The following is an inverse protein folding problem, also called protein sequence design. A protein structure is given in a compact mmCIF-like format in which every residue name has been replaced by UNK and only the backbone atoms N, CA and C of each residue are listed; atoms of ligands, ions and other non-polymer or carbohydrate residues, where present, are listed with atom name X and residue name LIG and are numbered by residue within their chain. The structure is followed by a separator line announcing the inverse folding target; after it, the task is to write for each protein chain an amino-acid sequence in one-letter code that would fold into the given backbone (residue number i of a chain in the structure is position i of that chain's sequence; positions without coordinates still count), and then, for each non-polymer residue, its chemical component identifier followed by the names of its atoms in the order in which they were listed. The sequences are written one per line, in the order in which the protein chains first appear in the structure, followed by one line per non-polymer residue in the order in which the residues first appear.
data_IF_871661136274
#
_entry.id   IF_871661136274
#
_cell.length_a   1.000
_cell.length_b   1.000
_cell.length_c   1.000
_cell.angle_alpha   90.00
_cell.angle_beta   90.00
_cell.angle_gamma   90.00
#
_symmetry.space_group_name_H-M   'P 1'
#
loop_
_entity.id
_entity.type
_entity.pdbx_description
1 polymer ?
#
# COMPACT_ATOMS: atom_id res chain seq x y z
N UNK A 1 -47.93 39.37 37.43
CA UNK A 1 -47.94 38.06 36.17
C UNK A 1 -46.71 37.91 34.95
N UNK A 2 -46.18 36.82 34.75
CA UNK A 2 -45.09 36.93 33.97
C UNK A 2 -44.82 37.63 32.27
N UNK A 3 -43.74 37.50 32.30
CA UNK A 3 -43.26 37.46 30.72
C UNK A 3 -42.34 39.37 30.20
N UNK A 4 -41.40 39.56 29.73
CA UNK A 4 -40.05 38.19 29.13
C UNK A 4 -39.06 38.39 28.92
N UNK A 5 -37.67 38.39 28.18
CA UNK A 5 -36.31 38.48 28.23
C UNK A 5 -36.15 38.71 26.68
N UNK A 6 -34.85 39.47 26.52
CA UNK A 6 -34.18 39.41 25.51
C UNK A 6 -34.25 39.61 24.15
N UNK A 7 -33.86 40.59 23.16
CA UNK A 7 -33.28 39.47 21.81
C UNK A 7 -32.18 41.15 21.05
N UNK A 8 -31.21 41.63 21.03
CA UNK A 8 -30.56 42.34 20.33
C UNK A 8 -28.93 41.26 20.17
N UNK A 9 -28.81 40.12 19.87
CA UNK A 9 -27.55 40.08 18.83
C UNK A 9 -27.71 39.11 17.78
N UNK A 10 -28.32 39.59 16.97
CA UNK A 10 -27.88 39.19 15.54
C UNK A 10 -27.55 39.28 14.62
N UNK A 11 -26.14 39.54 14.92
CA UNK A 11 -25.12 40.05 13.98
C UNK A 11 -23.88 39.55 13.63
N UNK A 12 -22.97 39.05 14.63
CA UNK A 12 -21.60 38.24 14.84
C UNK A 12 -22.02 36.98 14.40
N UNK A 13 -23.49 35.81 14.27
CA UNK A 13 -23.27 34.84 14.24
C UNK A 13 -22.62 34.74 12.58
N UNK A 14 -23.33 35.12 11.61
CA UNK A 14 -22.94 35.15 10.14
C UNK A 14 -21.73 35.12 9.88
N UNK A 15 -20.84 36.31 10.24
CA UNK A 15 -19.72 36.47 9.83
C UNK A 15 -18.61 35.29 10.61
N UNK A 16 -19.14 34.22 11.46
CA UNK A 16 -17.97 33.56 12.21
C UNK A 16 -18.62 32.21 11.32
N UNK A 17 -19.87 31.89 10.76
CA UNK A 17 -20.19 31.05 10.03
C UNK A 17 -19.21 31.13 8.99
N UNK A 18 -19.23 32.12 7.89
CA UNK A 18 -18.20 32.37 6.46
C UNK A 18 -17.01 32.14 7.06
N UNK A 19 -16.28 32.51 7.95
CA UNK A 19 -15.32 32.22 8.40
C UNK A 19 -14.56 31.24 8.87
N UNK A 20 -15.76 29.90 9.30
CA UNK A 20 -15.17 28.76 9.31
C UNK A 20 -15.40 28.18 8.02
N UNK A 21 -16.32 28.21 6.90
CA UNK A 21 -15.75 27.68 5.81
C UNK A 21 -14.90 28.17 4.75
N UNK A 22 -14.40 29.51 5.17
CA UNK A 22 -13.34 30.01 4.08
C UNK A 22 -11.74 29.44 4.83
N UNK A 23 -11.88 28.61 6.50
CA UNK A 23 -10.80 28.00 7.25
C UNK A 23 -11.02 26.60 6.12
N UNK A 24 -12.03 26.38 6.28
CA UNK A 24 -11.74 24.69 5.78
C UNK A 24 -11.54 24.21 4.13
N UNK A 25 -12.01 25.52 3.55
CA UNK A 25 -11.82 25.44 2.09
C UNK A 25 -10.13 26.05 2.09
N UNK A 26 -9.40 26.24 2.48
CA UNK A 26 -8.08 26.80 2.62
C UNK A 26 -7.45 25.65 3.61
N UNK A 27 -8.12 24.86 4.38
CA UNK A 27 -7.34 23.68 5.15
C UNK A 27 -7.52 22.98 3.63
N UNK A 28 -8.46 21.94 2.76
CA UNK A 28 -7.37 21.67 1.89
C UNK A 28 -6.77 21.95 1.25
N UNK A 29 -5.26 21.54 2.49
CA UNK A 29 -4.25 21.12 2.14
C UNK A 29 -3.93 20.19 0.79
N UNK A 30 -3.41 20.78 -0.64
CA UNK A 30 -2.98 20.18 -1.05
C UNK A 30 -1.54 18.62 -0.64
N UNK A 31 -2.59 18.22 -0.60
CA UNK A 31 -1.41 16.79 0.41
C UNK A 31 -0.37 16.68 -0.59
N UNK A 32 0.75 17.91 -0.85
CA UNK A 32 2.55 17.60 -1.11
C UNK A 32 2.61 16.09 -0.21
N UNK A 33 2.30 15.16 -1.20
CA UNK A 33 2.66 13.91 -0.41
C UNK A 33 4.34 14.37 -0.65
N UNK A 34 5.13 14.02 0.41
CA UNK A 34 6.53 14.40 0.09
C UNK A 34 6.67 13.32 -0.67
N UNK A 35 8.11 13.64 -1.27
CA UNK A 35 8.70 12.82 -2.45
C UNK A 35 8.69 11.39 -1.41
N UNK A 36 8.77 10.89 -1.42
CA UNK A 36 8.81 9.58 -0.91
C UNK A 36 10.19 8.81 -1.27
N UNK A 37 10.86 9.03 -0.37
CA UNK A 37 12.45 8.57 -0.51
C UNK A 37 12.32 7.62 -1.42
N UNK A 38 13.19 7.50 -2.94
CA UNK A 38 13.42 6.60 -3.79
C UNK A 38 13.27 4.76 -3.32
N UNK A 39 12.69 4.32 -2.87
CA UNK A 39 12.34 2.74 -2.53
C UNK A 39 13.56 2.41 -3.10
N UNK A 40 14.78 2.40 -3.03
CA UNK A 40 16.10 1.46 -2.82
C UNK A 40 15.74 -0.17 -2.30
N UNK A 41 15.26 -0.63 -3.34
CA UNK A 41 14.71 -2.52 -2.85
C UNK A 41 16.14 -3.14 -3.02
N UNK A 42 16.99 -3.08 -4.04
CA UNK A 42 17.94 -3.80 -3.99
C UNK A 42 19.12 -3.41 -2.96
N UNK A 43 19.55 -1.72 -2.32
CA UNK A 43 20.18 -1.81 -1.36
C UNK A 43 19.42 -1.97 0.41
N UNK A 44 18.47 -2.41 0.32
CA UNK A 44 17.71 -2.63 1.81
C UNK A 44 18.00 -4.18 1.96
N UNK A 45 17.50 -4.68 0.94
CA UNK A 45 17.43 -6.07 0.95
C UNK A 45 18.91 -7.05 1.04
N UNK A 46 19.99 -5.82 0.25
CA UNK A 46 21.35 -6.37 0.63
C UNK A 46 22.51 -6.44 1.49
N UNK A 47 21.37 -5.22 2.60
CA UNK A 47 22.34 -5.10 3.97
C UNK A 47 21.88 -5.98 4.84
N UNK A 48 20.90 -6.94 4.68
CA UNK A 48 20.26 -8.11 5.08
C UNK A 48 20.96 -9.41 5.29
N UNK A 49 21.06 -10.26 6.66
CA UNK A 49 21.41 -11.52 6.52
C UNK A 49 20.55 -12.30 6.25
N UNK A 50 20.32 -13.35 5.31
CA UNK A 50 18.89 -14.08 4.29
C UNK A 50 18.66 -14.72 5.62
N UNK A 51 19.28 -15.42 6.60
CA UNK A 51 18.68 -15.75 8.08
C UNK A 51 17.68 -14.91 8.95
N UNK A 52 17.96 -13.73 8.75
CA UNK A 52 17.15 -12.41 9.36
C UNK A 52 16.25 -12.25 8.86
N UNK A 53 15.70 -12.61 7.19
CA UNK A 53 14.91 -12.43 6.85
C UNK A 53 13.29 -13.86 6.24
N UNK A 54 12.76 -12.74 6.14
CA UNK A 54 10.78 -13.71 5.78
C UNK A 54 10.44 -12.79 4.65
N UNK A 55 9.59 -14.01 3.78
CA UNK A 55 8.79 -13.54 3.28
C UNK A 55 7.18 -13.63 3.34
N UNK A 56 6.32 -12.94 3.60
CA UNK A 56 5.20 -13.12 3.75
C UNK A 56 4.12 -13.07 2.51
N UNK A 57 3.27 -14.01 1.91
CA UNK A 57 2.66 -14.07 1.04
C UNK A 57 1.54 -13.78 1.51
N UNK A 58 0.31 -13.02 1.29
CA UNK A 58 -0.95 -13.29 0.76
C UNK A 58 -1.60 -13.26 -0.03
N UNK A 59 -2.43 -14.35 -0.82
CA UNK A 59 -2.92 -14.50 -2.09
C UNK A 59 -4.49 -14.70 -1.62
N UNK A 60 -5.51 -13.88 -2.47
CA UNK A 60 -6.40 -14.64 -2.99
C UNK A 60 -6.79 -15.18 -4.29
N UNK A 61 -7.66 -16.72 -3.98
CA UNK A 61 -7.88 -16.63 -5.94
C UNK A 61 -8.29 -16.11 -6.41
N UNK A 62 -7.63 -15.84 -8.15
CA UNK A 62 -8.62 -14.58 -8.72
C UNK A 62 -10.18 -15.63 -9.22
N UNK A 63 -10.29 -16.08 -8.80
CA UNK A 63 -11.82 -16.68 -9.56
C UNK A 63 -12.85 -16.21 -7.75
N UNK A 64 -12.95 -15.49 -7.45
CA UNK A 64 -13.05 -15.38 -5.76
C UNK A 64 -13.40 -13.86 -6.47
N UNK A 65 -14.95 -13.63 -6.48
CA UNK A 65 -15.54 -12.21 -6.63
C UNK A 65 -15.18 -11.36 -5.29
N UNK A 66 -14.86 -10.58 -5.47
CA UNK A 66 -15.25 -9.30 -4.31
C UNK A 66 -16.31 -8.61 -4.46
N UNK A 67 -16.85 -7.38 -3.83
CA UNK A 67 -17.65 -6.46 -3.86
C UNK A 67 -17.15 -5.46 -4.40
N UNK A 68 -15.61 -5.17 -4.07
CA UNK A 68 -15.16 -3.97 -4.12
C UNK A 68 -13.52 -4.23 -4.32
N UNK A 69 -12.57 -3.13 -4.93
CA UNK A 69 -11.31 -3.55 -5.27
C UNK A 69 -10.72 -3.02 -3.37
N UNK A 70 -9.82 -4.50 -3.70
CA UNK A 70 -9.09 -4.84 -1.78
C UNK A 70 -8.36 -3.70 -1.93
N UNK A 71 -7.81 -3.02 -0.62
CA UNK A 71 -6.53 -2.58 -0.24
C UNK A 71 -5.62 -4.09 0.57
N UNK A 72 -4.67 -3.53 0.85
CA UNK A 72 -3.38 -4.28 0.87
C UNK A 72 -4.08 -5.15 2.55
N UNK A 73 -4.58 -3.81 3.41
CA UNK A 73 -5.18 -4.98 4.76
C UNK A 73 -6.87 -5.55 4.58
N UNK A 74 -7.47 -5.17 3.56
CA UNK A 74 -8.92 -5.90 3.29
C UNK A 74 -8.32 -7.15 2.78
N UNK A 75 -7.26 -7.42 1.73
CA UNK A 75 -6.73 -8.92 1.28
C UNK A 75 -6.69 -9.88 2.54
N UNK A 76 -5.39 -9.23 3.52
CA UNK A 76 -5.16 -10.26 4.83
C UNK A 76 -6.44 -9.77 5.81
N UNK A 77 -7.47 -9.46 5.62
CA UNK A 77 -8.52 -9.66 6.51
C UNK A 77 -9.56 -10.33 5.94
N UNK A 78 -9.29 -10.65 4.51
CA UNK A 78 -10.07 -11.34 3.75
C UNK A 78 -10.55 -12.90 4.03
N UNK A 79 -11.68 -13.26 4.15
CA UNK A 79 -12.38 -15.14 4.82
C UNK A 79 -11.03 -15.85 4.01
N UNK A 80 -11.32 -15.74 2.92
CA UNK A 80 -10.54 -16.58 1.85
C UNK A 80 -9.45 -17.06 1.51
N UNK A 81 -8.53 -15.53 2.53
CA UNK A 81 -7.09 -15.07 1.67
C UNK A 81 -6.46 -16.49 2.18
N UNK A 82 -5.58 -16.56 1.35
CA UNK A 82 -4.46 -17.73 1.33
C UNK A 82 -3.39 -16.93 2.35
N UNK A 83 -2.10 -17.81 3.19
CA UNK A 83 -0.74 -16.71 3.90
C UNK A 83 0.10 -18.42 3.58
N UNK A 84 1.59 -17.50 2.88
CA UNK A 84 2.71 -18.31 2.73
C UNK A 84 3.73 -17.48 3.61
N UNK A 85 4.45 -18.22 3.81
CA UNK A 85 5.70 -17.97 4.70
C UNK A 85 6.62 -18.79 4.51
N UNK A 86 7.92 -17.55 4.21
CA UNK A 86 9.23 -18.36 3.54
C UNK A 86 10.61 -17.49 4.23
N UNK A 87 11.20 -18.37 4.67
CA UNK A 87 12.00 -18.19 5.42
C UNK A 87 13.57 -18.71 5.05
N UNK A 88 14.88 -18.28 5.28
CA UNK A 88 15.87 -18.93 5.25
C UNK A 88 16.36 -19.26 4.10
N UNK A 89 17.15 -20.59 3.95
CA UNK A 89 17.32 -20.55 2.38
C UNK A 89 16.60 -20.08 0.53
N UNK A 90 15.23 -20.89 1.59
CA UNK A 90 14.35 -20.76 0.30
C UNK A 90 14.21 -19.16 -0.16
N UNK A 91 14.68 -18.17 0.39
CA UNK A 91 14.66 -17.06 -0.07
C UNK A 91 16.04 -16.91 -0.93
N UNK A 92 16.71 -16.83 -1.44
CA UNK A 92 18.21 -17.05 -2.05
C UNK A 92 17.82 -16.55 -3.42
N UNK A 93 16.87 -17.50 -3.99
CA UNK A 93 16.75 -16.85 -5.54
C UNK A 93 15.80 -15.86 -5.51
N UNK A 94 14.88 -15.35 -4.74
CA UNK A 94 13.91 -14.03 -4.36
C UNK A 94 15.01 -13.17 -4.24
N UNK A 95 15.71 -13.31 -3.79
CA UNK A 95 16.81 -12.17 -3.01
C UNK A 95 17.48 -12.14 -4.45
N UNK A 96 18.11 -12.39 -5.09
CA UNK A 96 18.94 -12.69 -6.01
C UNK A 96 18.33 -11.62 -7.23
N UNK A 97 17.06 -12.34 -7.48
CA UNK A 97 15.91 -11.65 -8.51
C UNK A 97 15.65 -9.92 -7.77
N UNK A 98 15.61 -9.69 -6.95
CA UNK A 98 15.43 -8.72 -6.35
C UNK A 98 16.97 -7.06 -6.25
N UNK A 99 17.55 -8.13 -6.84
CA UNK A 99 19.25 -7.32 -6.51
C UNK A 99 19.27 -6.69 -8.12
N UNK A 100 18.20 -7.24 -9.45
CA UNK A 100 18.29 -7.06 -10.58
C UNK A 100 17.42 -5.82 -10.97
N UNK A 101 16.47 -5.47 -9.64
CA UNK A 101 15.86 -4.26 -9.92
C UNK A 101 16.93 -3.31 -9.78
N UNK A 102 16.43 -2.12 -10.52
CA UNK A 102 17.30 -0.80 -10.99
C UNK A 102 16.50 0.09 -9.23
N UNK A 103 18.05 0.83 -8.99
CA UNK A 103 17.57 1.82 -7.71
C UNK A 103 16.54 3.09 -7.75
N UNK A 104 16.12 3.30 -8.75
CA UNK A 104 15.02 4.13 -9.41
C UNK A 104 14.04 3.26 -10.37
N UNK A 105 12.55 3.01 -9.21
CA UNK A 105 11.33 2.17 -10.05
C UNK A 105 10.42 3.65 -10.29
N UNK A 106 10.22 3.36 -11.44
CA UNK A 106 9.33 4.84 -12.01
C UNK A 106 8.59 4.76 -11.34
N UNK A 107 7.53 5.94 -10.96
CA UNK A 107 6.36 6.05 -10.64
C UNK A 107 5.83 6.07 -11.65
N UNK A 108 4.48 5.57 -11.37
CA UNK A 108 3.29 5.91 -12.96
C UNK A 108 2.79 7.31 -12.95
N UNK A 109 1.95 8.20 -14.00
CA UNK A 109 2.00 9.68 -13.55
C UNK A 109 0.04 9.37 -13.29
N UNK A 110 -0.53 8.66 -13.91
CA UNK A 110 -1.72 8.21 -13.00
C UNK A 110 -1.85 6.83 -12.65
N UNK A 111 -2.27 7.53 -11.03
CA UNK A 111 -2.46 6.29 -10.51
C UNK A 111 -3.77 5.76 -10.22
N UNK A 112 -3.62 4.08 -10.79
CA UNK A 112 -4.68 3.11 -10.43
C UNK A 112 -5.00 2.87 -9.05
N UNK A 113 -6.48 2.67 -8.99
CA UNK A 113 -6.79 2.35 -7.78
C UNK A 113 -6.43 0.94 -7.40
N UNK A 114 -5.69 0.58 -6.05
CA UNK A 114 -5.64 -0.85 -5.21
C UNK A 114 -6.68 -1.44 -5.87
N UNK A 115 -6.18 -2.83 -6.30
CA UNK A 115 -7.04 -3.92 -5.76
C UNK A 115 -6.65 -5.01 -6.12
N UNK A 116 -6.00 -5.17 -4.42
CA UNK A 116 -4.79 -6.06 -4.05
C UNK A 116 -6.03 -7.56 -4.27
N UNK A 117 -5.11 -8.41 -5.36
CA UNK A 117 -5.24 -10.10 -5.06
C UNK A 117 -4.03 -11.19 -4.52
N UNK A 118 -2.76 -10.17 -4.58
CA UNK A 118 -1.49 -10.95 -4.16
C UNK A 118 -1.07 -9.53 -3.14
N UNK A 119 -0.70 -9.97 -2.14
CA UNK A 119 0.10 -8.68 -1.31
C UNK A 119 1.12 -9.66 -0.42
N UNK A 120 2.23 -9.11 -0.73
CA UNK A 120 3.37 -9.65 0.09
C UNK A 120 4.62 -8.43 0.92
N UNK A 121 5.33 -9.43 1.63
CA UNK A 121 6.22 -8.21 2.46
C UNK A 121 7.31 -9.20 2.94
N UNK A 122 8.22 -8.57 2.78
CA UNK A 122 10.00 -8.77 2.90
C UNK A 122 9.84 -8.00 5.07
N UNK A 123 9.95 -8.71 5.43
CA UNK A 123 10.50 -8.14 6.99
C UNK A 123 11.94 -8.72 7.12
N UNK A 124 12.45 -7.93 8.15
CA UNK A 124 14.05 -8.51 8.73
C UNK A 124 13.73 -8.50 10.21
N UNK A 125 14.13 -9.75 11.00
CA UNK A 125 14.18 -9.35 12.58
C UNK A 125 14.19 -8.02 12.86
N UNK A 126 15.41 -7.83 12.38
CA UNK A 126 16.10 -6.45 13.25
C UNK A 126 15.69 -5.30 12.78
N UNK A 127 15.33 -5.44 11.21
CA UNK A 127 14.85 -3.17 11.33
C UNK A 127 13.44 -3.61 10.69
N UNK A 128 12.55 -4.50 10.82
CA UNK A 128 10.84 -5.04 10.50
C UNK A 128 11.12 -4.66 9.00
N UNK A 129 9.76 -4.05 8.80
CA UNK A 129 9.19 -3.97 7.25
C UNK A 129 10.68 -3.40 6.88
N UNK A 130 11.03 -3.97 5.31
CA UNK A 130 12.04 -3.64 4.25
C UNK A 130 10.62 -3.09 3.69
N UNK A 131 10.01 -3.88 2.69
CA UNK A 131 9.26 -3.28 1.68
C UNK A 131 8.12 -4.64 1.66
N UNK A 132 7.04 -3.57 1.19
CA UNK A 132 5.60 -4.53 0.49
C UNK A 132 5.40 -4.40 -0.72
N UNK A 133 5.03 -4.64 -1.52
CA UNK A 133 3.90 -5.34 -2.76
C UNK A 133 2.82 -5.63 -2.92
N UNK A 134 2.08 -4.84 -3.23
CA UNK A 134 0.68 -5.21 -3.95
C UNK A 134 0.53 -5.45 -5.37
N UNK A 135 -0.42 -6.35 -5.21
CA UNK A 135 -0.27 -6.43 -6.89
C UNK A 135 -2.01 -7.31 -7.57
N UNK A 136 -2.15 -6.99 -8.84
CA UNK A 136 -2.88 -7.79 -9.71
C UNK A 136 -4.79 -7.34 -9.10
N UNK A 137 -4.65 -6.05 -9.79
CA UNK A 137 -6.08 -5.53 -9.76
C UNK A 137 -6.38 -6.02 -11.28
N UNK A 138 -7.36 -4.80 -11.83
CA UNK A 138 -8.03 -4.50 -13.40
C UNK A 138 -6.74 -4.58 -14.11
N UNK A 139 -5.51 -4.09 -13.87
CA UNK A 139 -5.40 -2.66 -14.63
C UNK A 139 -3.30 -3.56 -14.40
N UNK A 140 -2.99 -4.73 -14.34
CA UNK A 140 -1.78 -5.42 -13.49
C UNK A 140 -1.38 -4.63 -13.11
N UNK A 141 -1.65 -3.58 -12.08
CA UNK A 141 -0.98 -2.49 -11.31
C UNK A 141 0.35 -3.10 -10.44
N UNK A 142 1.36 -2.80 -9.90
CA UNK A 142 2.34 -3.25 -9.14
C UNK A 142 2.14 -1.97 -8.02
N UNK A 143 2.24 -2.00 -7.15
CA UNK A 143 2.46 -0.90 -5.75
C UNK A 143 3.22 -1.34 -5.16
N UNK A 144 4.30 -1.10 -4.97
CA UNK A 144 5.34 -1.35 -4.45
C UNK A 144 5.59 -0.03 -2.65
N UNK A 145 5.68 -0.42 -1.49
CA UNK A 145 5.30 0.36 -0.10
C UNK A 145 3.93 1.47 -0.57
N UNK A 146 2.84 0.80 -1.33
CA UNK A 146 2.10 1.96 -1.40
C UNK A 146 1.81 2.82 -2.71
N UNK A 147 3.39 2.99 -3.41
CA UNK A 147 3.33 3.47 -4.49
C UNK A 147 3.30 2.63 -5.71
N UNK A 148 2.10 3.31 -6.76
CA UNK A 148 2.21 2.74 -8.02
C UNK A 148 3.15 2.66 -9.02
N UNK A 149 4.04 1.91 -9.31
CA UNK A 149 5.41 2.11 -9.86
C UNK A 149 5.06 1.15 -11.70
N UNK A 150 5.50 1.75 -12.34
CA UNK A 150 5.72 1.06 -13.78
C UNK A 150 6.01 -0.48 -13.75
N UNK A 151 5.30 -1.37 -14.42
CA UNK A 151 5.57 -2.99 -14.37
C UNK A 151 6.93 -3.38 -14.80
N UNK A 152 7.17 -4.33 -13.44
CA UNK A 152 8.21 -5.08 -13.81
C UNK A 152 8.23 -6.36 -12.91
N UNK A 153 8.33 -7.54 -14.14
CA UNK A 153 8.12 -9.03 -14.05
C UNK A 153 9.27 -9.34 -12.93
N UNK A 154 9.85 -9.20 -12.30
CA UNK A 154 10.76 -9.04 -11.10
C UNK A 154 9.70 -9.62 -9.70
N UNK A 155 8.75 -8.59 -9.71
CA UNK A 155 7.63 -8.57 -8.39
C UNK A 155 7.14 -9.87 -8.48
N UNK A 156 6.72 -10.50 -9.77
CA UNK A 156 5.70 -11.27 -9.98
C UNK A 156 6.60 -13.14 -9.55
N UNK A 157 7.93 -12.67 -10.42
CA UNK A 157 8.90 -13.83 -10.59
C UNK A 157 9.29 -14.21 -8.92
N UNK A 158 9.58 -12.91 -8.38
CA UNK A 158 10.29 -13.46 -6.73
C UNK A 158 9.19 -14.03 -5.87
N UNK A 159 7.76 -14.31 -6.08
CA UNK A 159 6.81 -15.20 -5.52
C UNK A 159 6.09 -16.49 -6.31
N UNK A 160 6.24 -16.58 -7.80
CA UNK A 160 5.76 -17.42 -8.82
C UNK A 160 6.18 -18.29 -8.11
N UNK A 161 7.18 -19.25 -7.80
CA UNK A 161 7.57 -20.36 -7.54
C UNK A 161 6.67 -21.19 -5.92
N UNK A 162 6.21 -20.00 -5.16
CA UNK A 162 5.29 -20.54 -3.69
C UNK A 162 4.27 -20.31 -4.20
N UNK A 163 3.52 -19.86 -5.36
CA UNK A 163 2.10 -19.52 -5.74
C UNK A 163 1.71 -20.97 -6.12
N UNK A 164 0.07 -21.37 -5.42
CA UNK A 164 -0.07 -22.73 -6.19
C UNK A 164 -0.54 -22.62 -8.05
N UNK A 165 -0.15 -23.18 -8.47
CA UNK A 165 -0.77 -23.58 -10.23
C UNK A 165 -2.06 -22.96 -10.31
N UNK A 166 -3.00 -22.97 -9.63
CA UNK A 166 -3.92 -22.69 -9.68
C UNK A 166 -4.59 -20.81 -9.74
N UNK A 167 -3.44 -20.40 -9.41
CA UNK A 167 -3.11 -18.65 -9.28
C UNK A 167 -2.94 -17.70 -10.29
N UNK A 168 -2.29 -18.37 -11.48
CA UNK A 168 -2.20 -17.84 -13.03
C UNK A 168 -3.36 -17.86 -13.97
#
# INVERSE_FOLDING_TARGET
MLCCRNGKNKSISGCLILLIFAIAMLTSRENIHPKEPALNISKRVAKEDINDISLTIYYLNPFILTRYPLSAEDLISFTDVQKIVIRGGDLEEPMDLLKQINDDLESVKKKSRVNARIYYVFESKKNGKLFDVAMWGRDSSVFVNGVEVKGNDIFYDVIKTFLPEDTV
#
